data_IF_662405941558
#
_entry.id   IF_662405941558
#
_cell.length_a   1.000
_cell.length_b   1.000
_cell.length_c   1.000
_cell.angle_alpha   90.00
_cell.angle_beta   90.00
_cell.angle_gamma   90.00
#
_symmetry.space_group_name_H-M   'P 1'
#
loop_
_entity.id
_entity.type
_entity.pdbx_description
1 polymer ?
#
# COMPACT_ATOMS: atom_id res chain seq x y z
N UNK A 1 -17.84 -31.29 26.37
CA UNK A 1 -16.59 -30.91 26.38
C UNK A 1 -15.94 -30.56 25.01
N UNK A 2 -15.97 -29.37 25.00
CA UNK A 2 -15.05 -28.74 23.60
C UNK A 2 -13.56 -28.69 23.91
N UNK A 3 -13.30 -29.64 22.63
CA UNK A 3 -11.89 -29.85 22.43
C UNK A 3 -11.34 -28.87 21.60
N UNK A 4 -10.06 -28.12 23.15
CA UNK A 4 -9.56 -27.34 23.11
C UNK A 4 -8.13 -27.57 22.29
N UNK A 5 -9.03 -27.77 20.90
CA UNK A 5 -7.72 -27.84 19.82
C UNK A 5 -7.25 -26.67 19.53
N UNK A 6 -5.94 -25.78 19.59
CA UNK A 6 -5.05 -24.93 19.76
C UNK A 6 -5.13 -24.84 18.39
N UNK A 7 -5.66 -23.67 17.72
CA UNK A 7 -5.26 -23.27 16.27
C UNK A 7 -4.01 -23.07 15.93
N UNK A 8 -3.45 -24.09 14.87
CA UNK A 8 -2.61 -23.89 14.33
C UNK A 8 -2.41 -23.54 12.56
N UNK A 9 -1.32 -23.32 11.93
CA UNK A 9 -1.28 -22.23 10.73
C UNK A 9 -1.91 -23.60 9.74
N UNK A 10 -1.60 -24.97 9.93
CA UNK A 10 -1.64 -25.62 9.17
C UNK A 10 -3.55 -25.87 8.82
N UNK A 11 -3.69 -25.24 9.77
CA UNK A 11 -5.38 -25.23 9.86
C UNK A 11 -6.43 -24.10 8.57
N UNK A 12 -5.89 -22.98 8.19
CA UNK A 12 -5.47 -22.49 6.81
C UNK A 12 -5.38 -22.82 5.75
N UNK A 13 -5.72 -22.18 4.98
CA UNK A 13 -5.92 -22.53 3.36
C UNK A 13 -5.06 -21.11 2.65
N UNK A 14 -5.72 -20.11 3.12
CA UNK A 14 -5.47 -18.68 2.31
C UNK A 14 -4.81 -18.00 3.15
N UNK A 15 -3.59 -17.13 2.93
CA UNK A 15 -3.17 -16.51 3.47
C UNK A 15 -3.33 -14.73 3.04
N UNK A 16 -4.07 -14.17 3.43
CA UNK A 16 -3.93 -12.36 3.01
C UNK A 16 -3.16 -11.45 3.56
N UNK A 17 -1.78 -11.20 2.66
CA UNK A 17 -0.78 -10.02 3.16
C UNK A 17 -1.42 -8.29 2.63
N UNK A 18 -1.48 -7.64 4.16
CA UNK A 18 -1.07 -6.77 3.24
C UNK A 18 0.39 -6.22 3.30
N UNK A 19 1.22 -5.59 2.70
CA UNK A 19 2.38 -5.25 1.88
C UNK A 19 3.13 -4.34 2.21
N UNK A 20 2.51 -2.58 2.30
CA UNK A 20 3.49 -1.63 2.86
C UNK A 20 3.52 -1.52 4.42
N UNK A 21 4.79 -1.96 5.00
CA UNK A 21 4.61 -1.92 5.99
C UNK A 21 4.75 -4.27 6.64
N UNK A 22 4.53 -4.83 5.92
CA UNK A 22 4.60 -5.93 6.13
C UNK A 22 5.46 -6.76 5.50
N UNK A 23 5.60 -6.31 3.76
CA UNK A 23 6.57 -6.60 2.74
C UNK A 23 7.30 -6.13 2.92
N UNK A 24 6.82 -4.71 2.66
CA UNK A 24 7.49 -3.69 2.16
C UNK A 24 8.16 -2.77 3.12
N UNK A 25 9.42 -2.33 2.98
CA UNK A 25 9.97 -0.88 4.42
C UNK A 25 9.43 -0.19 3.52
N UNK A 26 8.04 0.24 4.04
CA UNK A 26 7.72 1.72 3.46
C UNK A 26 8.30 3.34 4.51
N UNK A 27 8.59 2.97 5.32
CA UNK A 27 8.93 3.41 6.43
C UNK A 27 10.61 3.96 5.60
N UNK A 28 11.34 3.50 5.84
CA UNK A 28 12.95 3.70 5.77
C UNK A 28 12.97 4.78 4.22
N UNK A 29 11.36 4.56 2.86
CA UNK A 29 11.84 4.67 1.67
C UNK A 29 11.22 6.29 1.91
N UNK A 30 9.91 6.21 2.52
CA UNK A 30 9.27 7.66 2.59
C UNK A 30 10.60 8.58 3.19
N UNK A 31 10.88 8.22 4.56
CA UNK A 31 11.58 8.83 4.98
C UNK A 31 12.75 9.78 4.03
N UNK A 32 13.00 8.65 3.30
CA UNK A 32 14.58 9.02 2.30
C UNK A 32 14.11 9.96 1.36
N UNK A 33 12.56 9.87 0.66
CA UNK A 33 12.05 10.66 -0.01
C UNK A 33 11.71 12.14 0.63
N UNK A 34 11.30 12.06 1.58
CA UNK A 34 10.73 13.67 2.28
C UNK A 34 12.09 14.21 2.36
N UNK A 35 13.63 13.80 2.63
CA UNK A 35 14.77 14.25 3.07
C UNK A 35 15.07 15.93 2.57
N UNK A 36 14.81 16.06 0.84
CA UNK A 36 15.08 17.03 0.16
C UNK A 36 13.63 18.11 0.89
N UNK A 37 12.22 17.62 0.76
CA UNK A 37 11.30 18.69 1.26
C UNK A 37 12.20 19.47 2.78
N UNK A 38 12.24 18.38 3.29
CA UNK A 38 12.17 18.53 5.03
C UNK A 38 13.93 19.45 5.32
N UNK A 39 14.64 19.53 3.86
CA UNK A 39 16.25 19.96 4.21
C UNK A 39 15.87 21.52 3.71
N UNK A 40 15.05 21.98 2.95
CA UNK A 40 14.44 23.17 2.65
C UNK A 40 14.07 24.34 3.39
N UNK A 41 13.33 23.78 4.67
CA UNK A 41 13.20 24.45 5.64
C UNK A 41 13.30 23.84 7.14
N UNK A 42 13.88 25.67 8.05
CA UNK A 42 14.09 25.30 9.73
C UNK A 42 13.46 24.95 10.35
N UNK A 43 12.11 24.94 9.86
CA UNK A 43 10.82 24.33 11.21
C UNK A 43 11.27 22.62 11.06
N UNK A 44 11.46 22.18 10.37
CA UNK A 44 11.96 20.93 10.26
C UNK A 44 13.34 20.37 10.48
N UNK A 45 13.88 20.77 10.66
CA UNK A 45 15.89 20.90 10.89
C UNK A 45 16.22 20.23 12.15
N UNK A 46 15.47 19.73 13.02
CA UNK A 46 15.48 19.07 14.27
C UNK A 46 14.58 18.04 14.31
N UNK A 47 13.60 17.44 13.11
CA UNK A 47 12.94 16.49 13.22
C UNK A 47 13.60 14.85 13.15
N UNK A 48 13.52 14.26 14.00
CA UNK A 48 13.81 12.65 14.03
C UNK A 48 13.06 12.00 12.75
N UNK A 49 13.50 10.73 12.79
CA UNK A 49 12.86 10.04 11.64
C UNK A 49 11.46 9.55 11.88
N UNK A 50 11.43 10.22 13.34
CA UNK A 50 9.56 9.22 13.90
C UNK A 50 8.57 10.48 13.49
N UNK A 51 9.23 11.92 13.65
CA UNK A 51 8.71 13.25 14.11
C UNK A 51 7.93 13.35 12.34
N UNK A 52 9.00 13.02 11.17
CA UNK A 52 8.95 13.36 10.41
C UNK A 52 7.37 12.65 9.66
N UNK A 53 7.60 11.46 10.07
CA UNK A 53 6.75 10.26 9.21
C UNK A 53 5.76 10.96 10.23
N UNK A 54 5.46 10.63 11.22
CA UNK A 54 4.04 10.80 11.93
C UNK A 54 3.46 12.55 11.52
N UNK A 55 3.91 13.79 11.14
CA UNK A 55 3.73 14.53 10.47
C UNK A 55 2.92 14.35 8.87
N UNK A 56 3.78 12.97 8.20
CA UNK A 56 3.58 12.97 7.17
C UNK A 56 1.78 12.14 7.30
N UNK A 57 1.89 11.19 7.64
CA UNK A 57 1.36 10.34 8.58
C UNK A 57 -0.46 11.03 8.54
N UNK A 58 -0.29 12.06 9.71
CA UNK A 58 -1.37 12.98 10.01
C UNK A 58 -2.24 13.28 8.63
N UNK A 59 -0.85 13.90 7.50
CA UNK A 59 -1.92 14.47 6.67
C UNK A 59 -2.74 13.72 5.28
N UNK A 60 -2.21 12.28 5.25
CA UNK A 60 -1.93 11.26 4.40
C UNK A 60 -3.69 10.78 5.25
N UNK A 61 -3.72 10.61 6.18
CA UNK A 61 -5.41 10.11 6.91
C UNK A 61 -5.99 10.85 6.95
N UNK A 62 -5.52 12.36 7.08
CA UNK A 62 -6.55 13.65 6.53
C UNK A 62 -6.95 13.44 4.97
N UNK A 63 -6.27 13.14 4.28
CA UNK A 63 -6.64 13.10 2.85
C UNK A 63 -7.62 12.16 2.22
N UNK A 64 -7.11 10.89 2.93
CA UNK A 64 -7.89 9.58 2.66
C UNK A 64 -9.37 9.95 2.72
N UNK A 65 -9.49 10.21 3.78
CA UNK A 65 -10.76 10.64 4.85
C UNK A 65 -11.73 11.42 3.65
N UNK A 66 -10.78 12.31 3.18
CA UNK A 66 -11.48 13.80 2.56
C UNK A 66 -11.83 13.29 1.17
N UNK A 67 -10.95 12.21 0.75
CA UNK A 67 -10.99 11.66 -0.83
C UNK A 67 -10.57 10.33 -1.42
N UNK A 68 -11.27 9.44 -0.71
CA UNK A 68 -11.15 7.98 -0.32
C UNK A 68 -11.04 7.23 -1.77
N UNK A 69 -11.05 7.77 -3.27
CA UNK A 69 -11.29 7.52 -4.81
C UNK A 69 -10.35 8.12 -5.21
N UNK A 70 -9.36 9.14 -4.80
CA UNK A 70 -8.26 9.02 -4.89
C UNK A 70 -7.50 7.89 -5.34
N UNK A 71 -6.23 7.83 -6.42
CA UNK A 71 -5.30 6.86 -6.39
C UNK A 71 -4.09 7.14 -5.39
N UNK A 72 -3.64 6.10 -4.88
CA UNK A 72 -2.96 6.37 -3.66
C UNK A 72 -1.32 7.01 -4.02
N UNK A 73 -0.86 6.90 -5.31
CA UNK A 73 0.25 7.84 -6.00
C UNK A 73 -0.41 9.33 -5.51
N UNK A 74 -1.47 9.60 -5.79
CA UNK A 74 -1.75 10.81 -6.20
C UNK A 74 -2.21 11.75 -4.80
N UNK A 75 -2.52 10.49 -3.55
CA UNK A 75 -2.30 10.61 -2.46
C UNK A 75 -1.48 11.13 -1.72
N UNK A 76 -0.37 10.38 -2.00
CA UNK A 76 0.57 10.90 -1.79
C UNK A 76 1.53 12.06 -2.34
N UNK A 77 1.61 12.70 -3.52
CA UNK A 77 2.09 13.54 -4.26
C UNK A 77 1.28 14.82 -3.55
N UNK A 78 -0.64 14.52 -3.09
CA UNK A 78 -0.94 15.90 -2.46
C UNK A 78 -0.16 15.72 -1.04
N UNK A 79 -0.18 14.62 -0.06
CA UNK A 79 0.37 14.66 1.22
C UNK A 79 1.91 15.23 1.25
N UNK A 80 2.53 15.28 -0.02
CA UNK A 80 3.87 15.91 -0.13
C UNK A 80 3.50 17.11 -0.57
N UNK A 81 2.88 17.76 -1.33
CA UNK A 81 2.23 19.31 -0.85
C UNK A 81 1.86 19.55 -0.33
N UNK A 82 0.99 19.37 0.46
CA UNK A 82 0.40 19.66 1.78
C UNK A 82 1.53 20.28 2.80
N UNK A 83 2.21 18.99 2.86
CA UNK A 83 3.49 19.48 4.36
C UNK A 83 4.30 20.06 3.92
N UNK A 84 5.05 20.45 2.30
CA UNK A 84 5.60 21.38 1.87
C UNK A 84 4.88 22.88 2.43
N UNK A 85 3.78 23.11 2.12
CA UNK A 85 2.75 24.81 2.68
C UNK A 85 2.98 24.41 4.35
N UNK A 86 2.39 23.37 5.13
CA UNK A 86 2.52 23.57 6.50
C UNK A 86 4.22 24.09 6.50
N UNK A 87 5.02 23.46 6.33
CA UNK A 87 6.44 23.35 6.63
C UNK A 87 6.76 25.35 6.36
N UNK A 88 6.30 25.42 4.98
CA UNK A 88 6.74 26.97 4.63
C UNK A 88 6.01 28.35 5.81
N UNK A 89 4.48 27.86 5.95
CA UNK A 89 3.39 28.55 6.89
C UNK A 89 4.32 28.78 8.20
N UNK A 90 4.65 27.39 8.38
CA UNK A 90 5.96 27.36 10.20
C UNK A 90 6.91 27.98 9.91
N UNK A 91 7.35 28.26 8.51
CA UNK A 91 8.85 29.29 8.29
C UNK A 91 8.08 30.65 8.22
N UNK A 92 7.13 31.40 8.59
CA UNK A 92 6.47 32.65 8.42
C UNK A 92 6.52 32.89 6.97
N UNK A 93 6.29 32.03 6.04
CA UNK A 93 6.16 32.77 5.00
C UNK A 93 4.54 32.42 4.49
N UNK A 94 4.10 33.21 3.01
CA UNK A 94 2.74 32.62 2.20
C UNK A 94 2.36 31.93 2.04
N UNK A 95 1.62 31.33 2.26
CA UNK A 95 0.95 29.87 1.88
C UNK A 95 -0.34 30.16 0.90
N UNK A 96 -0.73 28.79 -0.05
CA UNK A 96 -1.82 29.14 -0.69
C UNK A 96 -2.58 28.18 0.12
N UNK A 97 -4.51 28.44 0.55
CA UNK A 97 -4.50 27.99 1.60
C UNK A 97 -5.23 26.18 0.98
N UNK A 98 -5.72 26.55 -0.25
CA UNK A 98 -6.26 25.07 -0.93
C UNK A 98 -5.94 24.23 -0.99
N UNK A 99 -3.90 24.17 -0.84
CA UNK A 99 -3.17 23.72 -1.00
C UNK A 99 -2.84 23.11 0.05
N UNK A 100 -2.69 23.98 1.33
CA UNK A 100 -3.17 23.11 2.80
C UNK A 100 -4.43 22.42 3.05
N UNK A 101 -5.31 22.77 2.95
CA UNK A 101 -6.60 22.15 2.83
C UNK A 101 -6.50 21.11 2.14
N UNK A 102 -5.78 20.42 1.18
CA UNK A 102 -5.80 19.31 0.60
C UNK A 102 -6.54 18.87 -0.93
N UNK A 103 -7.07 19.91 -1.34
CA UNK A 103 -7.78 19.85 -2.56
C UNK A 103 -6.54 19.58 -3.91
N UNK A 104 -7.17 18.09 -4.35
CA UNK A 104 -6.10 17.58 -5.40
C UNK A 104 -6.03 18.01 -6.58
N UNK A 105 -6.82 18.82 -7.51
CA UNK A 105 -7.11 19.74 -8.27
C UNK A 105 -5.49 20.33 -8.87
N UNK A 106 -4.90 20.14 -7.49
CA UNK A 106 -3.51 20.83 -8.03
C UNK A 106 -2.30 20.02 -8.38
N UNK A 107 -2.77 18.51 -8.35
CA UNK A 107 -1.75 17.67 -8.73
C UNK A 107 -1.71 17.45 -10.22
N UNK A 108 -3.39 17.86 -10.46
CA UNK A 108 -4.10 17.42 -11.94
C UNK A 108 -3.92 18.09 -13.22
N UNK A 109 -3.03 19.04 -12.93
CA UNK A 109 -2.85 20.56 -13.94
C UNK A 109 -1.66 19.86 -15.03
N UNK A 110 -0.91 18.91 -15.12
CA UNK A 110 0.29 18.62 -15.70
C UNK A 110 -0.19 17.62 -17.23
N UNK A 111 -1.07 16.72 -16.78
CA UNK A 111 -1.35 15.78 -18.08
C UNK A 111 -2.16 15.94 -18.99
N UNK A 112 -2.73 17.30 -19.57
CA UNK A 112 -3.21 17.08 -20.27
C UNK A 112 -3.46 18.44 -21.39
N UNK A 113 -2.45 18.61 -22.23
CA UNK A 113 -2.46 19.10 -23.65
C UNK A 113 -1.96 20.78 -23.77
N UNK A 114 -1.05 20.27 -24.28
CA UNK A 114 -0.73 21.14 -25.49
C UNK A 114 0.58 20.77 -26.84
N UNK A 115 0.19 20.19 -27.86
CA UNK A 115 0.71 20.13 -28.89
C UNK A 115 1.02 21.62 -29.57
N UNK A 116 2.51 22.13 -29.83
CA UNK A 116 3.09 23.13 -30.84
C UNK A 116 4.38 22.94 -30.93
N UNK A 117 4.91 22.52 -31.88
CA UNK A 117 6.63 22.65 -32.11
C UNK A 117 7.29 23.94 -31.89
N UNK A 118 8.51 23.30 -31.72
CA UNK A 118 9.93 23.80 -32.03
C UNK A 118 10.93 23.02 -31.30
N UNK A 119 11.79 22.56 -31.73
CA UNK A 119 13.15 21.84 -31.67
C UNK A 119 14.51 22.88 -31.39
N UNK A 120 14.34 22.74 -29.88
CA UNK A 120 15.73 22.94 -29.53
C UNK A 120 16.22 22.80 -27.47
N UNK A 121 17.04 22.30 -27.68
CA UNK A 121 17.97 21.74 -26.35
C UNK A 121 17.20 20.55 -25.47
N UNK A 122 17.00 19.38 -25.57
CA UNK A 122 16.96 18.06 -24.50
C UNK A 122 17.00 18.54 -22.91
N UNK A 123 16.69 19.46 -22.23
CA UNK A 123 16.74 19.74 -20.80
C UNK A 123 15.59 18.61 -20.63
N UNK A 124 15.16 17.53 -20.07
CA UNK A 124 14.82 16.55 -19.45
C UNK A 124 13.37 17.68 -18.70
N UNK A 125 11.99 17.41 -18.69
CA UNK A 125 11.43 18.25 -18.07
C UNK A 125 11.66 18.42 -16.86
N UNK A 126 11.12 19.48 -16.37
CA UNK A 126 11.30 19.54 -14.76
C UNK A 126 10.13 18.92 -14.34
N UNK A 127 10.56 17.47 -13.82
CA UNK A 127 9.76 16.85 -13.22
C UNK A 127 9.19 17.39 -11.79
N UNK A 128 7.89 17.73 -11.83
CA UNK A 128 7.51 18.44 -10.01
C UNK A 128 7.48 17.16 -9.28
N UNK A 129 8.26 17.78 -8.30
CA UNK A 129 8.82 16.92 -7.28
C UNK A 129 7.72 16.43 -6.04
N UNK A 130 6.23 16.70 -6.13
CA UNK A 130 5.72 15.93 -5.72
C UNK A 130 4.90 14.83 -6.25
N UNK A 131 4.69 14.93 -7.78
CA UNK A 131 4.46 13.71 -8.56
C UNK A 131 5.66 12.56 -8.52
N UNK A 132 7.25 13.10 -8.61
CA UNK A 132 8.01 12.53 -8.12
C UNK A 132 7.99 11.65 -6.88
N UNK A 133 7.33 12.30 -5.81
CA UNK A 133 7.32 11.62 -4.48
C UNK A 133 6.34 10.83 -4.46
N UNK A 134 5.24 11.09 -5.33
CA UNK A 134 3.78 10.10 -5.16
C UNK A 134 4.21 9.24 -6.09
N UNK A 135 5.04 8.87 -7.45
CA UNK A 135 5.13 7.96 -8.11
C UNK A 135 6.60 7.35 -7.32
N UNK A 136 7.18 7.45 -6.08
CA UNK A 136 8.73 6.86 -5.25
C UNK A 136 7.82 5.39 -4.85
N UNK A 137 6.67 4.91 -4.99
CA UNK A 137 5.84 3.51 -4.19
C UNK A 137 6.93 2.61 -5.14
N UNK A 138 7.45 2.61 -6.50
CA UNK A 138 7.50 1.73 -7.78
C UNK A 138 8.51 1.34 -7.19
N UNK A 139 9.47 2.04 -6.36
CA UNK A 139 10.76 2.04 -5.98
C UNK A 139 11.09 1.48 -4.59
N UNK A 140 10.53 1.17 -3.93
CA UNK A 140 10.37 0.88 -2.30
C UNK A 140 10.73 -0.77 -2.40
N UNK A 141 11.51 -1.13 -1.60
CA UNK A 141 11.82 -2.46 -1.27
C UNK A 141 11.08 -3.40 -0.61
N UNK A 142 11.17 -4.73 -0.80
CA UNK A 142 10.46 -5.81 0.33
C UNK A 142 11.70 -5.52 0.97
N UNK A 143 11.31 -6.09 2.70
CA UNK A 143 12.24 -6.41 3.25
C UNK A 143 13.11 -7.64 3.22
N UNK A 144 14.45 -7.98 3.99
CA UNK A 144 15.17 -8.84 3.45
C UNK A 144 14.58 -10.50 3.02
N UNK A 145 13.63 -10.17 4.10
CA UNK A 145 13.03 -11.25 4.39
C UNK A 145 12.11 -12.09 3.15
N UNK A 146 11.72 -10.68 2.51
CA UNK A 146 10.24 -11.24 2.25
C UNK A 146 10.45 -12.19 0.98
N UNK A 147 10.73 -12.26 0.48
CA UNK A 147 10.55 -12.69 -0.76
C UNK A 147 11.24 -14.53 -1.01
N UNK A 148 12.02 -14.55 -0.03
CA UNK A 148 12.40 -16.07 0.20
C UNK A 148 10.81 -16.78 1.48
N UNK A 149 10.53 -15.68 2.20
CA UNK A 149 9.36 -16.29 3.19
C UNK A 149 8.09 -16.56 2.16
N UNK A 150 7.97 -15.60 1.39
CA UNK A 150 6.84 -15.89 0.33
C UNK A 150 6.77 -17.01 -0.62
N UNK A 151 8.36 -17.26 -0.76
CA UNK A 151 8.39 -18.52 -1.83
C UNK A 151 8.38 -19.74 -1.12
N UNK A 152 8.61 -19.54 -0.12
CA UNK A 152 8.43 -20.57 0.90
C UNK A 152 6.70 -21.09 1.06
N UNK A 153 6.18 -20.27 1.56
CA UNK A 153 4.97 -19.76 1.83
C UNK A 153 3.80 -20.19 0.80
N UNK A 154 4.15 -20.19 -0.65
CA UNK A 154 3.13 -20.41 -1.32
C UNK A 154 3.24 -21.87 -2.03
N UNK A 155 4.19 -22.42 -1.31
CA UNK A 155 4.40 -23.90 -1.29
C UNK A 155 3.03 -24.72 -0.73
N UNK A 156 2.60 -23.76 0.38
CA UNK A 156 1.80 -24.47 1.38
C UNK A 156 0.23 -23.76 1.18
N UNK A 157 0.38 -22.72 0.94
CA UNK A 157 -1.13 -21.82 0.93
C UNK A 157 -1.27 -21.16 -0.79
N UNK A 158 -2.47 -20.54 -0.60
CA UNK A 158 -2.80 -19.63 -1.53
C UNK A 158 -2.81 -18.37 -1.17
N UNK A 159 -1.52 -17.74 -1.65
CA UNK A 159 -1.43 -16.82 -1.32
C UNK A 159 -1.84 -14.97 -1.75
N UNK A 160 -2.45 -14.21 -1.07
CA UNK A 160 -3.40 -13.26 -1.23
C UNK A 160 -3.27 -11.79 -1.34
N UNK A 161 -2.87 -10.89 -1.53
CA UNK A 161 -2.78 -9.09 -1.46
C UNK A 161 -4.44 -8.53 -1.17
N UNK A 162 -4.50 -7.79 0.12
CA UNK A 162 -5.20 -6.42 -0.09
C UNK A 162 -4.23 -5.39 0.21
N UNK A 163 -4.23 -4.89 -0.83
CA UNK A 163 -3.33 -3.80 -0.43
C UNK A 163 -3.58 -2.05 -0.95
N UNK A 164 -3.62 -1.11 -0.11
CA UNK A 164 -4.01 0.29 -0.45
C UNK A 164 -3.41 0.95 -1.40
N UNK A 165 -2.79 0.24 -2.29
CA UNK A 165 -2.07 1.05 -3.43
C UNK A 165 -2.68 0.76 -4.28
N UNK A 166 -2.26 1.92 -5.84
CA UNK A 166 -3.27 1.53 -6.82
C UNK A 166 -2.48 0.36 -7.98
N UNK A 167 -3.21 0.21 -8.81
CA UNK A 167 -2.98 -0.94 -9.59
C UNK A 167 -1.56 -0.80 -10.30
N UNK A 168 -1.17 0.59 -11.14
CA UNK A 168 0.46 0.69 -11.62
C UNK A 168 1.31 0.68 -10.43
N UNK A 169 1.06 1.21 -9.38
CA UNK A 169 2.13 0.98 -8.29
C UNK A 169 2.59 -0.36 -7.75
N UNK A 170 1.31 -1.42 -7.41
CA UNK A 170 1.21 -1.99 -7.51
C UNK A 170 2.07 -3.28 -8.21
N UNK A 171 1.74 -2.66 -9.74
CA UNK A 171 2.61 -3.76 -10.37
C UNK A 171 4.01 -3.59 -10.48
N UNK A 172 4.87 -2.48 -10.02
CA UNK A 172 6.34 -2.30 -9.44
C UNK A 172 6.67 -3.04 -8.30
N UNK A 173 5.81 -2.81 -7.21
CA UNK A 173 5.81 -3.84 -6.18
C UNK A 173 5.97 -5.49 -5.96
N UNK A 174 5.10 -6.16 -7.35
CA UNK A 174 4.32 -7.25 -7.66
C UNK A 174 5.89 -7.80 -8.28
N UNK A 175 6.70 -7.17 -9.05
CA UNK A 175 7.71 -7.99 -9.58
C UNK A 175 8.60 -8.24 -8.73
N UNK A 176 9.31 -6.91 -7.80
CA UNK A 176 10.05 -7.16 -6.70
C UNK A 176 9.78 -8.30 -6.09
N UNK A 177 8.51 -8.86 -5.59
CA UNK A 177 7.82 -9.91 -4.36
C UNK A 177 8.35 -10.89 -5.21
N UNK A 178 7.87 -11.23 -6.41
CA UNK A 178 7.94 -12.29 -7.29
C UNK A 178 9.87 -12.27 -7.37
N UNK A 179 10.56 -11.74 -7.02
CA UNK A 179 12.31 -11.72 -7.36
C UNK A 179 12.38 -11.73 -8.67
N UNK A 180 11.97 -11.10 -9.72
CA UNK A 180 12.23 -10.75 -11.19
C UNK A 180 11.64 -9.67 -11.33
N UNK A 181 12.74 -8.44 -11.46
CA UNK A 181 12.42 -7.36 -11.99
C UNK A 181 12.84 -7.05 -13.15
N UNK A 182 13.42 -8.68 -14.28
CA UNK A 182 13.96 -8.17 -15.15
C UNK A 182 12.73 -8.24 -16.20
N UNK A 183 11.15 -8.66 -15.91
CA UNK A 183 10.24 -9.10 -17.04
C UNK A 183 9.29 -8.15 -16.26
N UNK A 184 9.29 -6.64 -15.85
CA UNK A 184 7.64 -6.34 -15.00
C UNK A 184 6.75 -5.98 -15.84
N UNK A 185 6.70 -6.76 -17.17
CA UNK A 185 5.27 -6.92 -18.58
C UNK A 185 4.55 -7.93 -17.59
N UNK A 186 5.04 -8.96 -17.22
CA UNK A 186 4.34 -9.89 -16.15
C UNK A 186 3.63 -9.93 -15.01
N UNK A 187 3.95 -9.06 -14.21
CA UNK A 187 3.67 -8.53 -13.39
C UNK A 187 2.23 -7.46 -13.58
N UNK A 188 1.89 -7.06 -14.64
CA UNK A 188 0.79 -6.13 -15.31
C UNK A 188 -0.67 -6.48 -14.42
N UNK A 189 -1.61 -5.25 -14.16
CA UNK A 189 -2.96 -5.46 -13.61
C UNK A 189 -3.88 -6.15 -15.16
N UNK A 190 -5.05 -6.44 -14.79
CA UNK A 190 -5.68 -6.65 -16.44
C UNK A 190 -5.69 -5.73 -16.75
N UNK A 191 -6.29 -5.27 -18.18
CA UNK A 191 -6.51 -4.48 -18.96
C UNK A 191 -8.12 -4.19 -18.39
N UNK A 192 -8.75 -5.06 -18.50
CA UNK A 192 -10.24 -4.56 -18.71
C UNK A 192 -10.63 -4.57 -16.67
N UNK A 193 -11.31 -3.53 -16.37
CA UNK A 193 -11.38 -3.22 -15.09
C UNK A 193 -12.30 -4.20 -14.40
N UNK A 194 -13.49 -4.94 -14.74
CA UNK A 194 -13.91 -6.01 -13.97
C UNK A 194 -13.25 -7.01 -13.32
N UNK A 195 -12.28 -7.21 -14.19
CA UNK A 195 -11.70 -8.55 -14.12
C UNK A 195 -10.87 -8.75 -13.00
N UNK A 196 -10.70 -9.51 -12.18
CA UNK A 196 -9.94 -10.06 -11.32
C UNK A 196 -8.27 -10.24 -11.57
N UNK A 197 -7.28 -9.68 -10.59
CA UNK A 197 -6.28 -10.13 -10.82
C UNK A 197 -5.25 -11.42 -10.35
N UNK A 198 -5.27 -12.33 -11.01
CA UNK A 198 -4.38 -13.53 -10.95
C UNK A 198 -3.37 -13.40 -11.43
N UNK A 199 -2.30 -12.69 -10.66
CA UNK A 199 -1.05 -13.16 -11.86
C UNK A 199 -0.11 -14.41 -11.79
N UNK A 200 -0.81 -15.39 -10.80
CA UNK A 200 -0.13 -16.89 -11.38
C UNK A 200 -0.62 -17.42 -12.46
N UNK A 201 -1.89 -16.75 -13.38
CA UNK A 201 -2.23 -17.08 -14.32
C UNK A 201 -1.27 -16.69 -15.51
N UNK A 202 -0.63 -15.47 -15.63
CA UNK A 202 0.28 -14.98 -16.58
C UNK A 202 1.51 -16.40 -16.86
N UNK A 203 1.68 -16.64 -18.53
CA UNK A 203 2.64 -17.45 -18.51
C UNK A 203 3.56 -16.81 -18.19
N UNK A 204 4.39 -17.96 -17.89
CA UNK A 204 6.08 -17.71 -16.93
C UNK A 204 5.94 -16.51 -15.90
N UNK A 205 4.95 -16.50 -15.48
CA UNK A 205 5.23 -15.45 -14.30
C UNK A 205 5.83 -16.11 -12.80
N UNK A 206 6.45 -15.32 -12.05
CA UNK A 206 7.10 -16.15 -10.78
C UNK A 206 6.19 -15.56 -9.52
N UNK A 207 5.11 -15.02 -10.12
CA UNK A 207 4.50 -14.28 -8.96
C UNK A 207 4.21 -15.86 -7.66
N UNK A 208 4.45 -15.02 -6.48
CA UNK A 208 4.20 -15.88 -4.99
C UNK A 208 2.77 -15.77 -4.76
N UNK A 209 2.11 -14.88 -5.38
CA UNK A 209 0.64 -14.47 -5.08
C UNK A 209 -0.43 -15.27 -6.28
N UNK A 210 -1.66 -15.86 -5.63
CA UNK A 210 -2.77 -16.50 -6.77
C UNK A 210 -3.36 -14.96 -6.84
N UNK A 211 -4.25 -14.03 -6.00
CA UNK A 211 -4.74 -13.01 -6.19
C UNK A 211 -4.30 -12.13 -5.83
N UNK A 212 -4.44 -10.47 -6.52
CA UNK A 212 -4.04 -9.02 -6.03
C UNK A 212 -5.18 -8.31 -5.90
N UNK A 213 -6.10 -7.74 -5.10
CA UNK A 213 -6.64 -6.70 -4.41
C UNK A 213 -6.26 -5.44 -4.09
N UNK A 214 -6.08 -4.13 -5.03
CA UNK A 214 -5.96 -3.16 -4.39
C UNK A 214 -7.03 -2.29 -3.76
N UNK A 215 -6.83 -1.19 -3.41
CA UNK A 215 -7.74 0.09 -3.31
C UNK A 215 -8.90 0.23 -4.12
N UNK A 216 -8.25 0.86 -5.43
CA UNK A 216 -9.00 0.47 -6.62
C UNK A 216 -9.88 -0.33 -6.94
N UNK A 217 -9.15 -2.00 -6.72
CA UNK A 217 -9.98 -2.73 -7.20
C UNK A 217 -11.70 -2.81 -6.30
N UNK A 218 -11.30 -2.95 -5.28
CA UNK A 218 -12.79 -3.12 -3.63
C UNK A 218 -13.15 -1.75 -3.65
N UNK A 219 -12.51 -0.47 -3.95
CA UNK A 219 -13.59 0.59 -4.18
C UNK A 219 -13.03 1.72 -2.51
N UNK A 220 -12.14 1.00 -2.08
CA UNK A 220 -12.33 1.27 -0.63
C UNK A 220 -10.68 1.17 -0.43
N UNK A 221 -10.17 1.77 0.75
CA UNK A 221 -9.12 2.05 1.35
C UNK A 221 -9.43 1.48 2.93
N UNK A 222 -8.68 -0.05 3.46
CA UNK A 222 -8.08 -0.06 4.91
C UNK A 222 -8.17 1.05 5.65
N UNK A 223 -8.73 1.42 6.57
CA UNK A 223 -9.79 0.09 7.76
C UNK A 223 -10.84 0.09 7.05
N UNK A 224 -11.11 0.62 6.31
CA UNK A 224 -13.04 0.36 6.08
C UNK A 224 -13.09 -1.44 5.73
N UNK A 225 -14.40 -1.72 6.19
CA UNK A 225 -14.35 -3.57 6.49
C UNK A 225 -14.40 -3.95 4.72
N UNK A 226 -15.27 -3.32 3.46
CA UNK A 226 -15.51 -3.24 2.64
C UNK A 226 -14.51 -4.38 1.70
N UNK A 227 -13.17 -3.86 1.50
CA UNK A 227 -12.48 -4.41 0.94
C UNK A 227 -12.20 -5.79 1.20
N UNK A 228 -12.55 -6.20 3.11
CA UNK A 228 -11.96 -7.48 3.54
C UNK A 228 -13.47 -8.07 3.02
N UNK A 229 -14.89 -8.05 3.26
CA UNK A 229 -15.78 -8.15 2.96
C UNK A 229 -15.79 -8.46 1.51
N UNK A 230 -15.37 -7.72 0.38
CA UNK A 230 -15.20 -8.24 -0.82
C UNK A 230 -14.19 -9.24 -0.75
N UNK A 231 -12.79 -9.35 -0.76
CA UNK A 231 -11.90 -10.60 -1.04
C UNK A 231 -12.66 -11.78 -0.21
N UNK A 232 -13.36 -11.70 0.90
CA UNK A 232 -13.87 -13.15 1.71
C UNK A 232 -15.07 -13.66 0.50
N UNK A 233 -15.84 -13.11 -0.10
CA UNK A 233 -16.86 -13.23 -1.08
C UNK A 233 -16.01 -13.96 -2.58
N UNK A 234 -14.68 -13.25 -2.73
CA UNK A 234 -14.40 -13.42 -3.87
C UNK A 234 -13.73 -14.91 -3.50
N UNK A 235 -12.80 -15.33 -2.63
CA UNK A 235 -12.32 -16.52 -2.17
C UNK A 235 -13.48 -17.44 -1.75
N UNK A 236 -14.36 -17.04 -1.38
CA UNK A 236 -16.00 -18.11 -1.18
C UNK A 236 -16.49 -18.58 -2.72
N UNK A 237 -16.41 -17.59 -3.68
CA UNK A 237 -17.33 -18.24 -5.23
C UNK A 237 -16.09 -18.29 -5.91
N UNK A 238 -14.59 -17.71 -5.97
CA UNK A 238 -13.89 -18.14 -7.01
C UNK A 238 -13.43 -19.53 -7.31
N UNK A 239 -13.21 -20.15 -8.20
CA UNK A 239 -12.98 -21.52 -8.59
C UNK A 239 -11.40 -21.74 -8.29
N UNK A 240 -10.37 -21.00 -8.33
CA UNK A 240 -9.26 -20.66 -7.87
C UNK A 240 -8.81 -20.96 -6.56
N UNK A 241 -9.74 -20.49 -5.47
CA UNK A 241 -9.47 -21.36 -4.04
C UNK A 241 -10.72 -22.61 -4.38
N UNK A 242 -11.07 -23.11 -4.67
CA UNK A 242 -11.50 -24.25 -4.46
C UNK A 242 -13.04 -24.29 -3.48
N UNK A 243 -13.62 -25.71 -3.90
CA UNK A 243 -14.77 -25.69 -3.03
C UNK A 243 -14.67 -25.96 -1.59
N UNK A 244 -15.23 -25.71 -0.88
CA UNK A 244 -15.03 -25.53 0.55
C UNK A 244 -16.37 -25.48 1.35
N UNK A 245 -16.70 -26.80 2.48
CA UNK A 245 -17.92 -26.66 3.35
C UNK A 245 -17.53 -25.79 4.35
N UNK A 246 -16.55 -25.11 4.65
CA UNK A 246 -16.04 -24.34 5.84
C UNK A 246 -16.33 -22.91 5.65
N UNK A 247 -16.75 -22.21 6.50
CA UNK A 247 -16.68 -21.15 6.60
C UNK A 247 -15.30 -20.30 6.26
N UNK A 248 -15.49 -19.33 5.41
CA UNK A 248 -14.24 -18.86 4.80
C UNK A 248 -13.51 -18.10 5.27
N UNK A 249 -13.67 -17.40 6.51
CA UNK A 249 -12.86 -17.19 7.73
C UNK A 249 -12.31 -18.03 8.45
N UNK A 250 -12.31 -19.15 8.88
CA UNK A 250 -11.91 -20.25 9.70
C UNK A 250 -10.82 -20.61 8.32
N UNK A 251 -10.87 -20.76 7.14
CA UNK A 251 -9.94 -20.89 6.09
C UNK A 251 -8.90 -19.97 5.69
N UNK A 252 -9.10 -18.78 6.24
CA UNK A 252 -8.47 -17.39 5.47
C UNK A 252 -7.42 -16.89 7.11
N UNK A 253 -6.21 -17.03 7.03
CA UNK A 253 -5.16 -16.09 7.66
C UNK A 253 -4.91 -14.42 6.93
N UNK A 254 -5.27 -14.02 8.22
CA UNK A 254 -4.69 -12.19 7.45
C UNK A 254 -3.16 -11.61 8.55
N UNK A 255 -2.47 -11.73 7.57
CA UNK A 255 -1.13 -11.19 7.84
C UNK A 255 -0.75 -9.64 7.94
N UNK A 256 -0.22 -8.98 8.80
CA UNK A 256 -0.02 -8.31 8.88
C UNK A 256 0.82 -6.92 9.48
N UNK A 257 1.37 -5.92 9.41
CA UNK A 257 2.18 -5.09 10.47
C UNK A 257 1.36 -4.10 11.16
N UNK A 258 0.54 -3.75 10.04
CA UNK A 258 -0.73 -2.39 10.59
C UNK A 258 -1.76 -3.01 12.00
N UNK A 259 -1.67 -2.49 13.13
CA UNK A 259 -2.66 -3.06 13.93
C UNK A 259 -4.23 -2.37 13.56
N UNK A 260 -3.89 -0.70 13.05
CA UNK A 260 -4.94 -0.18 13.15
C UNK A 260 -5.62 -0.42 11.37
N UNK A 261 -5.19 -0.63 10.41
CA UNK A 261 -5.40 -0.74 8.68
C UNK A 261 -5.93 -2.14 8.55
N UNK A 262 -5.09 -3.35 9.50
CA UNK A 262 -5.70 -4.64 8.92
C UNK A 262 -5.82 -5.12 10.04
N UNK A 263 -5.25 -5.69 11.34
CA UNK A 263 -5.60 -6.37 12.37
C UNK A 263 -6.72 -6.30 13.19
N UNK A 264 -7.19 -4.80 13.65
CA UNK A 264 -8.40 -4.33 14.10
C UNK A 264 -9.07 -4.63 13.27
N UNK A 265 -9.36 -4.10 11.95
CA UNK A 265 -10.74 -4.30 11.23
C UNK A 265 -11.25 -5.73 10.74
N UNK A 266 -9.96 -6.53 10.51
CA UNK A 266 -10.12 -7.99 10.43
C UNK A 266 -10.59 -8.76 11.57
N UNK A 267 -9.93 -8.45 12.57
CA UNK A 267 -10.35 -9.43 13.87
C UNK A 267 -12.18 -9.07 13.89
N UNK A 268 -12.41 -7.52 14.05
CA UNK A 268 -13.48 -7.42 14.09
C UNK A 268 -15.01 -7.59 13.55
N UNK A 269 -14.23 -8.44 12.33
CA UNK A 269 -15.09 -8.97 11.38
C UNK A 269 -14.99 -10.68 11.87
N UNK A 270 -14.05 -11.52 12.60
CA UNK A 270 -13.58 -12.41 12.76
C UNK A 270 -12.83 -13.55 12.28
N UNK A 271 -12.13 -12.43 11.55
CA UNK A 271 -10.86 -13.08 10.57
C UNK A 271 -10.09 -13.29 11.94
N UNK A 272 -8.79 -14.63 11.69
CA UNK A 272 -7.50 -14.88 12.86
C UNK A 272 -6.51 -13.65 11.59
N UNK A 273 -5.76 -13.66 12.74
CA UNK A 273 -4.66 -12.47 12.26
C UNK A 273 -2.87 -13.34 12.85
N UNK A 274 -2.37 -13.22 11.85
CA UNK A 274 -0.77 -13.22 12.45
C UNK A 274 -0.20 -11.31 12.34
N UNK A 275 0.06 -10.80 13.46
CA UNK A 275 0.33 -9.76 13.25
C UNK A 275 2.01 -10.16 13.12
N UNK A 276 2.51 -9.06 12.25
CA UNK A 276 4.19 -8.76 11.61
C UNK A 276 5.08 -7.95 12.13
N UNK A 277 5.11 -7.89 13.81
CA UNK A 277 5.90 -7.00 14.40
C UNK A 277 7.24 -6.67 14.21
N UNK A 278 7.36 -5.85 12.92
CA UNK A 278 8.37 -5.35 12.32
C UNK A 278 9.19 -4.72 13.18
N UNK A 279 10.54 -5.11 13.25
CA UNK A 279 11.54 -4.30 14.62
C UNK A 279 11.60 -2.93 14.26
N UNK A 280 11.59 -2.06 14.79
CA UNK A 280 11.81 0.05 14.59
C UNK A 280 10.74 -0.15 13.43
N UNK A 281 9.94 -0.44 13.54
CA UNK A 281 8.73 0.30 12.62
C UNK A 281 7.79 1.00 13.41
N UNK A 282 7.83 2.42 13.50
CA UNK A 282 7.28 3.69 13.97
C UNK A 282 5.84 4.39 14.26
N UNK A 283 5.51 3.05 12.95
CA UNK A 283 4.33 3.71 12.42
C UNK A 283 3.28 2.08 12.61
N UNK A 284 1.85 2.69 12.47
CA UNK A 284 1.09 1.66 12.61
C UNK A 284 0.41 0.55 13.37
N UNK A 285 1.46 0.68 14.55
CA UNK A 285 0.83 0.48 15.99
C UNK A 285 -0.12 1.09 16.90
N UNK A 286 -0.42 1.78 16.17
CA UNK A 286 -1.95 2.53 17.19
C UNK A 286 -3.10 1.82 17.32
N UNK A 287 -3.23 0.62 18.32
CA UNK A 287 -4.27 -0.42 17.96
C UNK A 287 -5.16 -1.09 19.35
N UNK A 288 -4.42 -0.32 20.32
CA UNK A 288 -5.12 -0.23 21.27
C UNK A 288 -5.39 -1.87 22.39
N UNK A 289 -4.99 -2.48 21.57
CA UNK A 289 -4.94 -4.16 22.25
C UNK A 289 -2.98 -5.00 22.20
N UNK A 290 -3.06 -5.29 23.65
CA UNK A 290 -1.83 -6.17 23.70
C UNK A 290 -1.74 -7.54 23.00
N UNK A 291 -1.29 -7.59 22.33
CA UNK A 291 -0.96 -8.60 21.53
C UNK A 291 -0.24 -9.16 21.86
N UNK A 292 -0.04 -10.37 22.68
CA UNK A 292 1.03 -11.07 23.59
C UNK A 292 0.42 -12.15 23.52
#
# INVERSE_FOLDING_TARGET
>A
MASNTSLQLKDFEIVFFDVYGTLCDWETEIYKCLKPLLSRFPASSKWSRKEALEAFTAIEIDLQAKHPGLLYRDLLAKAHEVMGERLKAASGQEVRTTTLEGDPSTIGASSSGATTSTAASESKPFENPHIAFGNSIKDWSPFPDTVEALRTLSKYYKLCVLSNVDRTSFAHTLAKLSGDESHPELYQPPTESDKLWFPQEVPNSKSPFTLILTAQDVGSYKPALHGFEVALDIVQKDPHFGKSNRDVKQRVLWVAQSLHHDVNPATKIGIKCVWIDRAGAAMGLNGGHNYT
#
